data_IF_852653809868
#
_entry.id   IF_852653809868
#
_cell.length_a   1.000
_cell.length_b   1.000
_cell.length_c   1.000
_cell.angle_alpha   90.00
_cell.angle_beta   90.00
_cell.angle_gamma   90.00
#
_symmetry.space_group_name_H-M   'P 1'
#
loop_
_entity.id
_entity.type
_entity.pdbx_description
1 polymer ?
#
# COMPACT_ATOMS: atom_id res chain seq x y z
N UNK A 1 -2.68 -82.37 29.85
CA UNK A 1 -2.03 -81.76 28.16
C UNK A 1 -2.70 -80.78 27.32
N UNK A 2 -1.37 -79.55 27.51
CA UNK A 2 -2.31 -77.91 26.59
C UNK A 2 -1.12 -78.34 25.09
N UNK A 3 -1.71 -77.91 24.30
CA UNK A 3 -1.18 -78.04 23.02
C UNK A 3 -1.01 -76.06 22.66
N UNK A 4 -0.49 -75.52 22.94
CA UNK A 4 -0.19 -73.88 22.19
C UNK A 4 -0.09 -74.37 20.28
N UNK A 5 -1.37 -73.84 19.95
CA UNK A 5 -1.36 -73.35 18.58
C UNK A 5 -0.27 -71.45 18.02
N UNK A 6 0.38 -71.58 17.31
CA UNK A 6 1.32 -70.41 17.18
C UNK A 6 0.86 -70.36 16.03
N UNK A 7 0.48 -68.61 16.00
CA UNK A 7 -0.08 -68.38 14.68
C UNK A 7 0.99 -67.44 14.24
N UNK A 8 1.70 -67.67 13.32
CA UNK A 8 2.90 -66.91 12.59
C UNK A 8 1.77 -65.45 11.67
N UNK A 9 1.53 -64.36 12.22
CA UNK A 9 1.36 -63.33 11.47
C UNK A 9 2.16 -62.72 10.23
N UNK A 10 2.56 -63.14 9.66
CA UNK A 10 3.50 -62.29 8.34
C UNK A 10 2.44 -60.97 7.64
N UNK A 11 3.17 -59.57 8.42
CA UNK A 11 2.45 -58.54 7.81
C UNK A 11 3.13 -58.30 6.26
N UNK A 12 3.19 -58.12 5.46
CA UNK A 12 3.80 -58.03 4.36
C UNK A 12 3.31 -56.18 4.28
N UNK A 13 4.68 -55.27 4.75
CA UNK A 13 4.46 -53.95 4.66
C UNK A 13 4.88 -53.54 3.13
N UNK A 14 3.50 -52.84 2.62
CA UNK A 14 3.76 -52.53 1.14
C UNK A 14 4.00 -51.04 1.01
N UNK A 15 5.59 -50.91 1.22
CA UNK A 15 5.73 -49.50 1.51
C UNK A 15 5.70 -49.10 -0.39
N UNK A 16 4.67 -48.40 -0.80
CA UNK A 16 4.25 -47.57 -1.47
C UNK A 16 5.06 -46.14 -1.39
N UNK A 17 6.40 -46.49 -2.43
CA UNK A 17 7.69 -45.40 -2.48
C UNK A 17 7.01 -44.64 -3.91
N UNK A 18 6.14 -44.03 -3.75
CA UNK A 18 6.07 -42.65 -4.33
C UNK A 18 7.26 -41.62 -4.50
N UNK A 19 7.98 -41.99 -5.11
CA UNK A 19 9.11 -41.51 -5.55
C UNK A 19 8.66 -40.65 -6.53
N UNK A 20 8.39 -38.93 -5.91
CA UNK A 20 8.54 -38.34 -7.18
C UNK A 20 9.61 -37.66 -7.49
N UNK A 21 10.01 -37.53 -8.54
CA UNK A 21 11.53 -37.01 -8.94
C UNK A 21 11.51 -35.70 -8.01
N UNK A 22 12.05 -35.63 -6.92
CA UNK A 22 12.70 -34.27 -6.28
C UNK A 22 14.03 -34.00 -7.28
N UNK A 23 13.28 -32.83 -8.32
CA UNK A 23 14.52 -32.61 -9.08
C UNK A 23 15.59 -31.77 -8.49
N UNK A 24 16.75 -31.93 -8.86
CA UNK A 24 18.21 -31.70 -8.15
C UNK A 24 18.59 -29.99 -8.34
N UNK A 25 17.76 -29.56 -7.09
CA UNK A 25 18.13 -27.72 -7.10
C UNK A 25 19.09 -27.56 -6.46
N UNK A 26 20.20 -28.39 -6.67
CA UNK A 26 21.43 -28.34 -5.62
C UNK A 26 22.42 -27.05 -6.46
N UNK A 27 21.81 -26.97 -7.61
CA UNK A 27 23.19 -26.65 -8.63
C UNK A 27 22.37 -25.76 -9.47
N UNK A 28 21.25 -24.87 -9.59
CA UNK A 28 20.74 -23.95 -10.64
C UNK A 28 21.42 -22.61 -10.20
N UNK A 29 21.74 -21.94 -11.40
CA UNK A 29 21.88 -20.79 -11.20
C UNK A 29 21.09 -19.61 -10.73
N UNK A 30 21.32 -18.54 -10.10
CA UNK A 30 20.32 -17.60 -10.16
C UNK A 30 19.27 -16.81 -11.43
N UNK A 31 20.32 -17.33 -12.71
CA UNK A 31 19.37 -16.96 -14.11
C UNK A 31 18.65 -17.81 -14.12
N UNK A 32 19.10 -19.23 -14.41
CA UNK A 32 18.05 -20.40 -14.31
C UNK A 32 16.87 -20.15 -13.58
N UNK A 33 16.70 -19.95 -12.01
CA UNK A 33 15.87 -19.58 -11.32
C UNK A 33 15.14 -18.60 -11.80
N UNK A 34 15.57 -17.43 -11.83
CA UNK A 34 14.45 -16.29 -12.58
C UNK A 34 13.80 -16.85 -14.15
N UNK A 35 14.73 -17.04 -14.52
CA UNK A 35 13.56 -17.84 -15.54
C UNK A 35 12.84 -19.20 -15.08
N UNK A 36 13.10 -20.04 -14.39
CA UNK A 36 12.00 -20.96 -14.20
C UNK A 36 10.55 -19.83 -13.10
N UNK A 37 11.04 -19.14 -12.46
CA UNK A 37 10.20 -18.08 -11.80
C UNK A 37 9.41 -17.33 -12.42
N UNK A 38 10.05 -16.73 -13.63
CA UNK A 38 9.33 -16.08 -14.48
C UNK A 38 8.15 -16.73 -15.32
N UNK A 39 8.63 -18.50 -15.68
CA UNK A 39 7.96 -18.99 -16.64
C UNK A 39 6.58 -19.46 -15.58
N UNK A 40 6.61 -19.41 -14.25
CA UNK A 40 5.51 -20.08 -13.38
C UNK A 40 4.88 -18.55 -13.00
N UNK A 41 5.28 -17.30 -13.00
CA UNK A 41 4.63 -15.98 -13.19
C UNK A 41 3.86 -15.89 -14.30
N UNK A 42 4.50 -16.09 -15.35
CA UNK A 42 3.78 -16.03 -16.52
C UNK A 42 2.45 -17.32 -16.72
N UNK A 43 2.55 -18.50 -16.50
CA UNK A 43 1.56 -19.46 -16.24
C UNK A 43 0.62 -19.27 -15.26
N UNK A 44 0.92 -18.63 -13.80
CA UNK A 44 -0.20 -18.72 -13.13
C UNK A 44 -0.50 -17.43 -12.92
N UNK A 45 0.03 -16.17 -12.92
CA UNK A 45 -0.88 -15.25 -13.14
C UNK A 45 -1.31 -14.36 -14.80
N UNK A 46 -0.71 -14.37 -15.35
CA UNK A 46 -0.57 -13.69 -16.38
C UNK A 46 -2.11 -14.25 -17.58
N UNK A 47 -1.18 -15.66 -17.66
CA UNK A 47 -2.11 -16.75 -18.49
C UNK A 47 -3.66 -17.27 -17.80
N UNK A 48 -3.25 -17.36 -16.37
CA UNK A 48 -4.31 -17.97 -15.61
C UNK A 48 -5.45 -16.92 -14.95
N UNK A 49 -4.43 -16.14 -13.54
CA UNK A 49 -5.21 -15.27 -12.80
C UNK A 49 -5.70 -14.01 -12.98
N UNK A 50 -4.76 -13.22 -14.04
CA UNK A 50 -5.47 -12.45 -14.89
C UNK A 50 -6.51 -12.08 -15.55
N UNK A 51 -6.50 -13.50 -15.87
CA UNK A 51 -8.03 -13.79 -16.94
C UNK A 51 -9.05 -13.81 -16.64
N UNK A 52 -9.30 -13.95 -14.67
CA UNK A 52 -10.27 -14.22 -13.84
C UNK A 52 -10.72 -13.01 -13.13
N UNK A 53 -11.67 -12.33 -13.41
CA UNK A 53 -12.18 -11.30 -12.91
C UNK A 53 -12.61 -11.91 -11.16
N UNK A 54 -11.84 -11.51 -10.12
CA UNK A 54 -11.72 -12.10 -8.90
C UNK A 54 -13.60 -11.22 -8.18
N UNK A 55 -14.02 -10.31 -8.62
CA UNK A 55 -15.06 -10.08 -8.18
C UNK A 55 -16.40 -10.67 -8.09
N UNK A 56 -16.13 -11.71 -9.08
CA UNK A 56 -17.40 -13.13 -9.12
C UNK A 56 -16.63 -14.35 -8.89
N UNK A 57 -15.34 -14.28 -9.12
CA UNK A 57 -14.72 -15.70 -9.46
C UNK A 57 -12.99 -15.82 -8.58
N UNK A 58 -13.15 -15.13 -7.30
CA UNK A 58 -12.31 -14.89 -6.34
C UNK A 58 -11.48 -16.03 -6.08
N UNK A 59 -12.63 -17.40 -6.05
CA UNK A 59 -11.96 -18.53 -5.28
C UNK A 59 -10.49 -19.55 -6.46
N UNK A 60 -11.80 -19.17 -8.07
CA UNK A 60 -10.35 -19.67 -9.48
C UNK A 60 -9.42 -18.77 -9.46
N UNK A 61 -9.41 -17.15 -9.20
CA UNK A 61 -8.15 -16.01 -9.05
C UNK A 61 -7.50 -17.29 -7.70
N UNK A 62 -8.23 -17.50 -6.64
CA UNK A 62 -6.69 -17.60 -6.05
C UNK A 62 -6.31 -19.09 -6.34
N UNK A 63 -7.24 -20.02 -6.70
CA UNK A 63 -6.36 -21.47 -7.54
C UNK A 63 -5.51 -21.11 -8.26
N UNK A 64 -5.57 -20.23 -9.16
CA UNK A 64 -4.44 -20.45 -9.90
C UNK A 64 -3.02 -20.02 -9.28
N UNK A 65 -3.42 -19.10 -8.20
CA UNK A 65 -1.68 -18.70 -7.79
C UNK A 65 -1.51 -19.68 -6.60
N UNK A 66 -1.97 -20.53 -6.44
CA UNK A 66 -1.89 -21.57 -5.44
C UNK A 66 -1.24 -22.31 -5.94
N UNK A 67 -1.68 -22.85 -7.49
CA UNK A 67 -1.06 -23.48 -8.11
C UNK A 67 0.43 -23.07 -8.58
N UNK A 68 0.67 -21.87 -8.61
CA UNK A 68 2.24 -21.05 -8.83
C UNK A 68 2.64 -21.47 -7.42
N UNK A 69 2.45 -21.10 -6.55
CA UNK A 69 2.82 -21.13 -4.71
C UNK A 69 3.25 -22.83 -5.01
N UNK A 70 2.77 -23.28 -5.15
CA UNK A 70 3.16 -25.00 -5.47
C UNK A 70 4.28 -25.28 -6.09
N UNK A 71 4.00 -25.00 -7.33
CA UNK A 71 5.52 -24.99 -7.91
C UNK A 71 6.88 -24.62 -7.15
N UNK A 72 6.74 -23.21 -6.96
CA UNK A 72 7.69 -22.29 -6.03
C UNK A 72 7.21 -21.12 -5.23
N UNK A 73 7.04 -22.27 -3.35
CA UNK A 73 6.26 -20.72 -2.53
C UNK A 73 7.16 -19.87 -2.93
N UNK A 74 8.62 -19.72 -2.75
CA UNK A 74 9.81 -18.59 -2.95
C UNK A 74 9.71 -17.00 -3.98
N UNK A 75 8.40 -17.24 -4.70
CA UNK A 75 8.31 -16.37 -5.30
C UNK A 75 7.11 -15.79 -4.82
N UNK A 76 7.75 -14.40 -4.00
CA UNK A 76 6.99 -13.05 -3.55
C UNK A 76 5.77 -12.55 -4.16
N UNK A 77 6.08 -12.67 -5.10
CA UNK A 77 5.05 -11.59 -6.56
C UNK A 77 3.97 -12.71 -6.86
N UNK A 78 3.92 -13.67 -6.64
CA UNK A 78 2.31 -14.30 -6.15
C UNK A 78 2.07 -14.50 -4.77
N UNK A 79 2.56 -14.11 -3.95
CA UNK A 79 1.88 -14.23 -2.69
C UNK A 79 1.38 -12.49 -2.72
N UNK A 80 1.63 -11.18 -3.08
CA UNK A 80 1.64 -10.51 -3.10
C UNK A 80 0.13 -10.66 -4.30
N UNK A 81 0.16 -11.18 -5.41
CA UNK A 81 -1.11 -11.12 -5.87
C UNK A 81 -2.29 -11.69 -5.37
N UNK A 82 -1.90 -12.47 -4.54
CA UNK A 82 -2.94 -13.19 -3.62
C UNK A 82 -4.00 -12.16 -2.31
N UNK A 83 -2.67 -11.52 -2.29
CA UNK A 83 -3.44 -10.11 -1.21
C UNK A 83 -4.29 -8.96 -1.82
N UNK A 84 -3.77 -8.79 -2.87
CA UNK A 84 -4.54 -7.36 -3.61
C UNK A 84 -6.12 -7.93 -3.73
N UNK A 85 -6.75 -8.81 -4.17
CA UNK A 85 -8.09 -9.06 -3.74
C UNK A 85 -8.88 -8.48 -2.74
N UNK A 86 -7.90 -9.18 -1.73
CA UNK A 86 -8.82 -9.09 -0.71
C UNK A 86 -8.58 -7.77 0.34
N UNK A 87 -7.16 -6.99 0.06
CA UNK A 87 -7.45 -5.80 -0.13
C UNK A 87 -8.73 -4.80 -0.57
N UNK A 88 -8.26 -5.18 -1.91
CA UNK A 88 -9.94 -4.42 -2.81
C UNK A 88 -11.30 -4.51 -2.44
N UNK A 89 -11.92 -5.96 -1.65
CA UNK A 89 -12.64 -6.62 -0.69
C UNK A 89 -12.77 -6.10 0.75
N UNK A 90 -11.61 -5.35 1.16
CA UNK A 90 -11.81 -4.72 2.61
C UNK A 90 -11.63 -6.19 3.43
N UNK A 91 -10.97 -7.01 3.09
CA UNK A 91 -10.80 -8.12 3.48
C UNK A 91 -9.12 -7.64 4.27
N UNK A 92 -9.18 -7.34 5.24
CA UNK A 92 -7.15 -6.69 5.30
C UNK A 92 -6.80 -7.57 6.08
N UNK A 93 -7.09 -8.34 7.07
CA UNK A 93 -6.44 -9.72 7.55
C UNK A 93 -6.21 -10.72 7.33
N UNK A 94 -7.27 -10.90 5.99
CA UNK A 94 -6.50 -11.91 5.21
C UNK A 94 -5.61 -12.02 4.22
N UNK A 95 -5.42 -10.46 3.63
CA UNK A 95 -4.65 -10.00 2.55
C UNK A 95 -3.73 -9.58 3.50
N UNK A 96 -2.94 -9.12 4.38
CA UNK A 96 -2.18 -9.03 4.99
C UNK A 96 -1.25 -10.27 5.29
N UNK A 97 -2.14 -11.60 5.84
CA UNK A 97 -1.40 -12.86 5.83
C UNK A 97 -0.49 -13.01 4.39
N UNK A 98 -1.06 -12.77 3.58
CA UNK A 98 -0.51 -13.37 2.29
C UNK A 98 0.78 -12.28 2.05
N UNK A 99 0.47 -10.78 2.06
CA UNK A 99 1.35 -9.91 2.29
C UNK A 99 2.73 -9.92 3.18
N UNK A 100 2.37 -10.03 4.23
CA UNK A 100 3.34 -10.46 5.15
C UNK A 100 4.45 -12.01 4.46
N UNK A 101 3.96 -12.81 3.28
CA UNK A 101 4.95 -13.81 3.20
C UNK A 101 5.51 -13.29 1.75
N UNK A 102 4.79 -12.21 0.71
CA UNK A 102 5.94 -11.55 0.09
C UNK A 102 6.76 -10.86 0.65
N UNK A 103 6.72 -9.95 1.56
CA UNK A 103 7.40 -9.51 2.73
C UNK A 103 9.01 -10.20 3.13
N UNK A 104 7.98 -11.43 3.64
CA UNK A 104 9.20 -12.22 3.72
C UNK A 104 10.05 -12.94 3.36
N UNK A 105 9.94 -13.46 1.10
CA UNK A 105 10.56 -13.93 0.54
C UNK A 105 11.15 -12.83 -0.47
N UNK A 106 10.76 -11.29 -0.19
CA UNK A 106 11.41 -10.19 -0.96
C UNK A 106 11.19 -8.80 -0.12
N UNK A 107 11.86 -9.14 0.80
CA UNK A 107 11.80 -7.43 1.81
C UNK A 107 11.67 -6.61 1.01
N UNK A 108 13.06 -6.25 0.12
CA UNK A 108 13.38 -4.90 -0.38
C UNK A 108 12.31 -4.37 -1.33
N UNK A 109 11.78 -5.25 -2.03
CA UNK A 109 10.54 -5.09 -2.57
C UNK A 109 9.13 -4.75 -1.65
N UNK A 110 9.14 -5.23 -0.95
CA UNK A 110 7.32 -5.31 -0.47
C UNK A 110 7.19 -4.88 1.13
N UNK A 111 8.81 -4.26 1.37
CA UNK A 111 8.11 -4.13 2.96
C UNK A 111 7.08 -2.23 2.42
N UNK A 112 7.81 -1.60 1.59
CA UNK A 112 7.48 -0.56 1.69
C UNK A 112 6.07 -0.67 0.84
N UNK A 113 5.78 -1.16 0.18
CA UNK A 113 4.49 -1.75 -0.34
C UNK A 113 3.32 -2.43 0.69
N UNK A 114 4.19 -2.87 1.94
CA UNK A 114 3.45 -3.11 2.85
C UNK A 114 2.88 -2.31 3.93
N UNK A 115 4.04 -1.11 3.87
CA UNK A 115 3.50 -0.19 4.61
C UNK A 115 2.23 0.86 3.90
N UNK A 116 2.85 1.23 2.85
CA UNK A 116 1.17 1.69 1.96
C UNK A 116 0.15 1.17 2.07
N UNK A 117 -0.23 -0.36 2.03
CA UNK A 117 -0.99 -0.98 1.94
C UNK A 117 -1.70 -0.84 3.79
N UNK A 118 -1.27 -1.09 4.43
CA UNK A 118 -1.57 -0.42 6.17
C UNK A 118 -1.70 0.99 6.19
N UNK A 119 -1.31 1.93 6.04
CA UNK A 119 -1.54 3.50 5.50
C UNK A 119 -2.93 3.37 4.72
N UNK A 120 -2.92 3.14 3.83
CA UNK A 120 -4.39 3.74 3.14
C UNK A 120 -5.41 2.55 2.97
N UNK A 121 -5.09 1.49 3.21
CA UNK A 121 -6.54 0.51 3.18
C UNK A 121 -6.87 0.14 4.54
N UNK A 122 -5.72 -0.64 5.28
CA UNK A 122 -6.25 -1.17 6.76
C UNK A 122 -5.97 0.06 7.55
N UNK A 123 -5.62 1.17 7.31
CA UNK A 123 -5.37 2.22 8.17
C UNK A 123 -4.81 1.78 9.92
N UNK A 124 -3.88 1.20 9.51
CA UNK A 124 -2.82 0.31 10.62
C UNK A 124 -1.78 1.72 10.54
N UNK A 125 -2.12 2.55 10.95
CA UNK A 125 -1.17 3.85 10.83
C UNK A 125 0.34 3.56 11.80
N UNK A 126 0.33 3.02 12.84
CA UNK A 126 1.43 2.28 13.66
C UNK A 126 1.91 1.57 12.96
N UNK A 127 1.13 0.10 12.33
CA UNK A 127 2.19 -0.49 11.89
C UNK A 127 2.95 0.04 10.15
N UNK A 128 2.05 0.86 9.59
CA UNK A 128 2.09 1.78 8.66
C UNK A 128 3.64 2.69 8.65
N UNK A 129 3.89 3.39 9.95
CA UNK A 129 5.50 4.06 10.66
C UNK A 129 6.54 2.83 10.61
N UNK A 130 6.06 1.85 10.89
CA UNK A 130 7.44 0.88 11.51
C UNK A 130 7.32 -0.05 10.08
N UNK A 131 6.81 -0.25 9.31
CA UNK A 131 7.23 -0.94 7.90
C UNK A 131 7.69 -0.07 7.18
N UNK A 132 7.49 1.85 6.90
CA UNK A 132 8.60 2.54 6.40
C UNK A 132 9.51 3.27 6.75
N UNK A 133 9.27 3.49 8.31
CA UNK A 133 10.80 3.56 9.16
C UNK A 133 12.11 2.70 8.74
N UNK A 134 11.71 1.17 8.92
CA UNK A 134 12.26 0.00 8.64
C UNK A 134 13.21 0.42 6.80
N UNK A 135 12.56 0.26 6.35
CA UNK A 135 12.40 0.88 4.68
C UNK A 135 13.67 1.77 4.25
N UNK A 136 13.20 3.08 4.79
CA UNK A 136 14.09 3.79 4.75
C UNK A 136 15.38 3.60 5.56
N UNK A 137 15.53 3.28 6.92
CA UNK A 137 16.79 3.09 7.20
C UNK A 137 17.72 1.88 6.49
N UNK A 138 17.15 0.95 5.99
CA UNK A 138 17.75 0.05 4.95
C UNK A 138 17.90 0.11 3.49
N UNK A 139 17.62 1.12 2.81
CA UNK A 139 17.32 1.45 1.29
C UNK A 139 16.85 3.07 0.81
N UNK A 140 16.68 3.72 1.69
CA UNK A 140 16.39 5.07 1.62
C UNK A 140 15.12 5.56 1.29
N UNK A 141 14.67 6.78 1.33
CA UNK A 141 13.01 7.33 1.04
C UNK A 141 12.73 7.26 -0.54
N UNK A 142 12.67 6.16 -0.75
CA UNK A 142 12.23 5.75 -1.96
C UNK A 142 10.80 6.45 -2.06
N UNK A 143 10.57 6.02 -3.22
CA UNK A 143 8.80 6.02 -3.99
C UNK A 143 8.17 4.63 -3.83
N UNK A 144 7.32 4.39 -3.00
CA UNK A 144 5.64 3.80 -3.62
C UNK A 144 4.68 3.96 -3.79
N UNK A 145 4.24 3.35 -5.35
CA UNK A 145 3.28 4.09 -5.99
C UNK A 145 3.37 5.65 -6.01
N UNK A 146 2.47 5.92 -6.03
CA UNK A 146 2.87 8.13 -6.45
C UNK A 146 3.66 8.21 -5.56
N UNK A 147 4.16 8.41 -4.08
CA UNK A 147 4.32 8.55 -2.96
C UNK A 147 5.80 8.37 -2.31
N UNK A 148 6.64 9.05 -1.50
CA UNK A 148 7.67 8.56 -0.71
C UNK A 148 7.42 7.92 0.21
N UNK A 149 7.89 6.86 0.76
CA UNK A 149 7.58 6.61 1.60
C UNK A 149 7.59 7.17 3.06
N UNK A 150 8.23 8.80 3.44
CA UNK A 150 7.96 9.83 4.19
C UNK A 150 6.96 9.93 4.34
N UNK A 151 6.18 10.40 2.63
CA UNK A 151 4.84 10.83 2.73
C UNK A 151 3.81 10.44 3.71
N UNK A 152 3.59 8.42 3.72
CA UNK A 152 3.12 7.55 4.29
C UNK A 152 3.01 7.69 5.91
N UNK A 153 4.35 8.25 6.05
CA UNK A 153 4.66 7.94 7.44
C UNK A 153 4.35 9.06 7.92
N UNK A 154 4.16 10.53 7.35
CA UNK A 154 3.57 12.29 7.68
C UNK A 154 2.18 11.76 7.98
N UNK A 155 1.72 10.91 6.99
CA UNK A 155 0.18 10.80 6.61
C UNK A 155 -0.32 9.88 7.75
N UNK A 156 0.24 8.83 8.34
CA UNK A 156 -0.04 8.24 9.57
C UNK A 156 0.13 9.07 10.73
N UNK A 157 0.85 9.81 11.19
CA UNK A 157 1.11 10.59 12.12
C UNK A 157 0.20 11.86 11.88
N UNK A 158 -0.81 11.93 11.39
CA UNK A 158 -1.95 13.32 10.91
C UNK A 158 -2.53 12.30 11.30
N UNK A 159 -2.96 11.28 11.10
CA UNK A 159 -4.35 10.23 11.12
C UNK A 159 -4.22 9.89 12.71
N UNK A 160 -2.97 9.25 13.08
CA UNK A 160 -2.95 9.12 15.12
C UNK A 160 -3.22 10.67 15.66
N UNK A 161 -3.49 12.03 15.23
CA UNK A 161 -3.23 13.26 15.68
C UNK A 161 -1.80 12.99 16.34
N UNK A 162 -0.95 13.03 15.99
CA UNK A 162 0.61 13.51 15.92
C UNK A 162 0.66 14.41 15.15
N UNK A 163 0.21 15.81 15.07
CA UNK A 163 0.22 16.94 14.39
C UNK A 163 1.77 17.29 13.76
N UNK A 164 2.48 17.57 14.83
CA UNK A 164 3.76 18.43 15.07
C UNK A 164 4.85 17.17 14.48
N UNK A 165 4.46 15.46 14.73
CA UNK A 165 5.07 14.90 14.20
C UNK A 165 5.02 15.04 12.38
N UNK A 166 3.88 14.67 12.23
CA UNK A 166 3.36 15.04 10.88
C UNK A 166 3.97 16.40 9.91
N UNK A 167 3.52 17.56 10.73
CA UNK A 167 4.19 18.57 10.20
C UNK A 167 5.89 18.24 9.49
N UNK A 168 6.72 17.93 10.62
CA UNK A 168 8.16 18.00 10.59
C UNK A 168 8.56 16.44 9.60
N UNK A 169 7.54 15.57 9.56
CA UNK A 169 7.82 14.50 8.69
C UNK A 169 7.38 15.10 6.87
N UNK A 170 6.41 15.58 6.74
CA UNK A 170 6.54 17.02 5.35
C UNK A 170 7.12 17.64 5.62
N UNK A 171 7.56 18.79 5.91
CA UNK A 171 8.63 19.69 5.32
C UNK A 171 9.83 19.10 4.95
N UNK A 172 10.62 17.85 6.42
CA UNK A 172 11.54 17.42 6.06
C UNK A 172 11.51 16.82 4.35
N UNK A 173 10.48 16.03 3.99
CA UNK A 173 10.44 15.18 2.62
C UNK A 173 9.82 16.21 1.41
N UNK A 174 9.06 17.37 1.52
CA UNK A 174 9.14 18.44 0.56
C UNK A 174 10.42 19.16 0.50
N UNK A 175 11.29 19.73 1.66
CA UNK A 175 12.48 19.88 1.48
C UNK A 175 13.36 19.36 0.43
N UNK A 176 13.17 17.65 0.63
CA UNK A 176 14.60 16.97 -0.13
C UNK A 176 13.72 16.45 -1.56
N UNK A 177 12.50 16.56 -1.84
CA UNK A 177 12.24 16.42 -3.45
C UNK A 177 12.55 17.73 -3.51
N UNK A 178 12.47 19.08 -3.28
CA UNK A 178 12.82 20.32 -4.28
C UNK A 178 14.20 20.18 -4.39
N UNK A 179 14.97 19.44 -3.35
CA UNK A 179 16.12 19.79 -3.19
C UNK A 179 16.93 18.60 -4.53
N UNK A 180 16.01 17.62 -5.11
CA UNK A 180 16.12 16.69 -5.63
C UNK A 180 15.82 16.81 -7.30
N UNK A 181 14.42 17.15 -7.26
CA UNK A 181 13.44 17.26 -8.36
C UNK A 181 12.87 18.68 -8.74
N UNK A 182 13.24 19.87 -8.01
CA UNK A 182 12.54 20.71 -8.08
C UNK A 182 11.88 21.64 -7.68
N UNK A 183 10.68 20.27 -7.28
CA UNK A 183 9.29 20.46 -7.12
C UNK A 183 8.34 19.37 -6.23
N UNK A 184 7.38 19.58 -5.69
CA UNK A 184 7.41 18.55 -4.24
C UNK A 184 5.96 18.20 -4.90
N UNK A 185 5.35 17.19 -4.62
CA UNK A 185 3.78 16.76 -5.38
C UNK A 185 2.84 17.66 -4.56
N UNK A 186 1.55 18.23 -5.06
CA UNK A 186 0.40 19.27 -4.16
C UNK A 186 -0.36 18.13 -3.16
N UNK A 187 -0.05 17.16 -3.10
CA UNK A 187 -0.37 16.15 -1.61
C UNK A 187 0.35 16.29 -0.53
N UNK A 188 1.51 16.60 -0.84
CA UNK A 188 2.90 16.79 0.38
C UNK A 188 2.37 18.23 0.88
N UNK A 189 2.43 19.26 -0.22
CA UNK A 189 2.14 20.29 0.37
C UNK A 189 0.48 20.65 1.02
N UNK A 190 -0.57 19.72 0.40
CA UNK A 190 -1.62 19.72 1.16
C UNK A 190 -1.91 19.27 2.45
N UNK A 191 -0.83 17.90 2.74
CA UNK A 191 -0.82 17.04 3.89
C UNK A 191 -0.07 17.95 5.16
N UNK A 192 0.97 18.77 4.85
CA UNK A 192 1.65 19.66 5.39
C UNK A 192 0.66 20.65 5.77
N UNK A 193 -0.10 21.57 5.35
CA UNK A 193 -1.27 22.52 5.14
C UNK A 193 -1.88 22.02 6.15
N UNK A 194 -2.15 20.91 5.98
CA UNK A 194 -3.49 20.18 6.98
C UNK A 194 -2.77 20.25 8.40
N UNK A 195 -1.79 19.34 8.43
CA UNK A 195 -0.94 19.10 9.76
C UNK A 195 -0.71 20.81 10.40
N UNK A 196 -0.28 21.70 10.18
CA UNK A 196 -0.79 23.04 10.48
C UNK A 196 -1.71 23.58 11.39
N UNK A 197 -2.75 23.42 10.21
CA UNK A 197 -4.02 23.94 10.51
C UNK A 197 -4.69 23.32 12.08
N UNK A 198 -4.33 21.56 11.95
CA UNK A 198 -5.30 21.14 13.35
C UNK A 198 -4.16 21.75 14.64
N UNK A 199 -2.81 22.24 14.36
CA UNK A 199 -2.37 23.12 15.68
C UNK A 199 -2.71 24.18 15.33
N UNK A 200 -3.25 24.99 14.60
CA UNK A 200 -4.07 26.50 14.69
C UNK A 200 -2.59 27.50 13.82
N UNK A 201 -2.26 26.61 13.51
CA UNK A 201 -0.79 28.21 12.66
C UNK A 201 -1.37 28.31 11.45
N UNK A 202 -2.82 28.43 11.67
CA UNK A 202 -3.34 29.18 10.35
C UNK A 202 -2.37 30.26 8.89
N UNK A 203 -1.70 30.97 9.46
CA UNK A 203 -1.00 31.34 8.29
C UNK A 203 -0.37 30.76 7.51
N UNK A 204 0.89 29.58 8.60
CA UNK A 204 1.29 28.77 7.84
C UNK A 204 0.59 27.87 6.67
N UNK A 205 -0.72 27.49 7.31
CA UNK A 205 -1.69 26.31 6.71
C UNK A 205 -1.79 27.26 5.29
N UNK A 206 -2.25 28.40 5.38
CA UNK A 206 -2.43 29.09 3.96
C UNK A 206 -1.38 28.89 2.73
N UNK A 207 0.06 29.13 3.44
CA UNK A 207 0.88 29.19 2.85
C UNK A 207 1.29 28.09 1.74
N UNK A 208 1.07 26.46 2.88
CA UNK A 208 1.19 25.70 2.52
C UNK A 208 0.06 25.03 1.40
N UNK A 209 -1.39 25.56 1.06
CA UNK A 209 -2.22 25.43 0.38
C UNK A 209 -1.84 26.48 -0.99
N UNK A 210 -1.58 26.97 -0.56
CA UNK A 210 -1.19 27.76 -1.81
C UNK A 210 0.12 27.30 -2.81
N UNK A 211 0.72 26.90 -1.70
CA UNK A 211 2.04 25.94 -2.59
C UNK A 211 1.43 24.87 -3.21
N UNK A 212 0.23 23.77 -3.01
CA UNK A 212 -0.35 23.10 -3.19
C UNK A 212 -1.18 23.25 -4.74
N UNK A 213 -2.23 24.56 -4.46
CA UNK A 213 -2.72 25.30 -5.79
C UNK A 213 -1.71 25.82 -6.55
N UNK A 214 -0.74 26.25 -6.28
CA UNK A 214 0.34 26.75 -7.63
C UNK A 214 0.98 25.07 -8.46
N UNK A 215 0.71 23.96 -7.95
CA UNK A 215 1.14 22.78 -8.28
C UNK A 215 -0.44 21.97 -9.12
N UNK A 216 -1.51 22.24 -8.13
CA UNK A 216 -2.44 21.79 -9.05
C UNK A 216 -3.94 22.86 -8.60
N UNK A 217 -3.92 23.68 -9.66
CA UNK A 217 -4.60 25.86 -9.43
C UNK A 217 -6.53 25.05 -9.07
N UNK A 218 -6.38 24.23 -9.42
CA UNK A 218 -7.61 23.32 -9.15
C UNK A 218 -8.45 22.70 -7.93
N UNK A 219 -7.37 22.60 -6.92
CA UNK A 219 -7.72 21.62 -6.01
C UNK A 219 -8.57 21.84 -5.22
N UNK A 220 -9.81 21.36 -4.85
CA UNK A 220 -10.63 21.69 -4.39
C UNK A 220 -10.62 21.94 -2.83
N UNK A 221 -9.49 20.36 -2.12
CA UNK A 221 -9.87 20.43 -0.79
C UNK A 221 -8.65 21.37 -0.37
N UNK A 222 -7.44 21.97 -1.07
CA UNK A 222 -6.93 22.66 -0.78
C UNK A 222 -7.06 24.50 -0.77
N UNK A 223 -8.38 24.63 -1.68
CA UNK A 223 -9.36 26.00 -1.80
C UNK A 223 -9.84 25.47 -0.31
N UNK A 224 -11.26 24.51 -0.04
CA UNK A 224 -11.79 24.53 1.27
C UNK A 224 -10.68 24.68 2.45
N UNK A 225 -10.20 24.23 2.63
CA UNK A 225 -9.37 23.88 3.76
C UNK A 225 -8.61 25.32 3.96
N UNK A 226 -7.97 26.02 3.02
CA UNK A 226 -7.57 27.04 2.69
C UNK A 226 -9.04 28.97 3.27
N UNK A 227 -10.12 28.29 3.34
CA UNK A 227 -11.40 28.85 3.38
C UNK A 227 -11.42 28.65 4.83
N UNK A 228 -11.20 27.50 5.42
CA UNK A 228 -11.30 27.96 6.91
C UNK A 228 -10.10 28.34 7.52
N UNK A 229 -9.11 27.91 7.33
CA UNK A 229 -8.15 28.73 7.99
C UNK A 229 -8.07 30.18 7.55
N UNK A 230 -8.41 31.04 6.44
CA UNK A 230 -8.93 32.15 6.56
C UNK A 230 -9.79 32.96 7.21
N UNK A 231 -11.36 32.23 7.60
CA UNK A 231 -11.87 32.32 8.52
C UNK A 231 -11.43 31.86 9.59
N UNK A 232 -10.87 31.45 10.51
CA UNK A 232 -10.17 31.23 11.68
C UNK A 232 -9.32 32.64 11.83
N UNK A 233 -8.59 33.67 10.78
CA UNK A 233 -7.99 34.74 11.10
C UNK A 233 -8.83 36.36 10.78
N UNK A 234 -10.41 35.83 10.76
CA UNK A 234 -11.37 36.62 10.21
C UNK A 234 -10.78 37.55 9.26
N UNK A 235 -10.58 37.02 8.04
CA UNK A 235 -10.04 37.61 6.47
C UNK A 235 -12.01 38.04 5.95
N UNK A 236 -12.01 38.51 5.25
CA UNK A 236 -13.47 39.08 4.84
C UNK A 236 -14.31 38.47 4.33
N UNK A 237 -15.70 37.99 4.91
CA UNK A 237 -16.48 37.10 4.26
C UNK A 237 -16.41 36.98 2.52
N UNK A 238 -16.34 37.71 1.91
CA UNK A 238 -16.09 37.82 0.44
C UNK A 238 -15.56 37.13 0.04
N UNK A 239 -14.29 37.21 0.26
CA UNK A 239 -12.92 36.05 0.19
C UNK A 239 -13.12 34.82 0.94
N UNK A 240 -13.49 35.10 1.90
CA UNK A 240 -14.01 33.24 2.17
C UNK A 240 -15.07 32.23 1.21
N UNK A 241 -15.96 33.30 1.47
CA UNK A 241 -16.94 32.56 0.52
C UNK A 241 -16.78 32.43 -0.90
N UNK A 242 -16.33 33.12 -1.58
CA UNK A 242 -15.42 33.33 -2.65
C UNK A 242 -14.41 31.37 -3.00
N UNK A 243 -13.70 31.55 -2.26
CA UNK A 243 -12.76 30.04 -2.12
C UNK A 243 -13.81 28.81 -2.04
N UNK A 244 -14.50 29.49 -0.79
CA UNK A 244 -14.96 27.84 -0.51
C UNK A 244 -16.39 27.44 -1.95
N UNK A 245 -16.75 28.71 -2.17
CA UNK A 245 -17.91 28.44 -3.42
C UNK A 245 -17.03 27.78 -4.69
N UNK A 246 -15.79 28.02 -5.12
CA UNK A 246 -14.93 27.48 -5.78
C UNK A 246 -14.46 25.92 -5.41
N UNK A 247 -14.20 26.23 -4.61
CA UNK A 247 -13.96 24.83 -4.14
C UNK A 247 -14.64 23.55 -3.92
N UNK A 248 -16.30 24.00 -3.82
CA UNK A 248 -17.55 22.79 -4.16
C UNK A 248 -17.60 22.63 -5.53
N UNK A 249 -17.27 24.03 -6.11
CA UNK A 249 -17.64 23.83 -7.80
C UNK A 249 -16.46 23.12 -8.55
N UNK A 250 -15.67 23.23 -8.26
CA UNK A 250 -14.43 22.31 -8.82
C UNK A 250 -13.90 20.89 -8.26
N UNK A 251 -14.89 20.62 -7.34
CA UNK A 251 -15.18 19.20 -5.93
C UNK A 251 -15.98 18.39 -7.53
N UNK A 252 -17.23 19.22 -7.64
CA UNK A 252 -18.08 18.58 -9.11
C UNK A 252 -17.64 18.70 -9.99
N UNK A 253 -16.78 19.29 -10.81
CA UNK A 253 -15.84 19.07 -11.55
C UNK A 253 -15.16 17.86 -11.35
N UNK A 254 -14.71 17.21 -10.36
CA UNK A 254 -13.94 16.17 -10.23
C UNK A 254 -12.30 16.82 -9.86
N UNK A 255 -12.04 17.56 -9.75
CA UNK A 255 -10.63 18.23 -9.59
C UNK A 255 -10.73 18.90 -7.80
N UNK A 256 -10.59 17.03 -7.58
CA UNK A 256 -9.91 16.63 -5.98
C UNK A 256 -8.89 15.34 -6.15
N UNK A 257 -8.71 14.65 -4.92
CA UNK A 257 -7.59 13.90 -4.70
C UNK A 257 -7.58 13.12 -6.01
N UNK A 258 -7.21 12.56 -6.64
CA UNK A 258 -7.03 11.52 -8.22
C UNK A 258 -6.12 10.57 -8.25
N UNK A 259 -5.64 10.14 -6.54
CA UNK A 259 -5.08 8.81 -6.31
C UNK A 259 -5.59 7.63 -6.99
N UNK A 260 -5.12 6.56 -7.60
CA UNK A 260 -5.75 5.68 -8.40
C UNK A 260 -6.58 4.44 -7.15
N UNK A 261 -6.05 5.00 -6.45
CA UNK A 261 -6.71 3.90 -4.98
C UNK A 261 -7.78 4.30 -4.09
N UNK A 262 -8.23 5.70 -4.82
CA UNK A 262 -9.53 6.65 -4.15
C UNK A 262 -10.40 6.18 -4.51
N UNK A 263 -10.45 5.41 -5.67
CA UNK A 263 -11.85 4.33 -6.14
C UNK A 263 -11.71 3.43 -4.89
N UNK A 264 -11.20 2.82 -4.43
CA UNK A 264 -11.21 1.40 -3.09
C UNK A 264 -11.25 2.01 -1.71
N UNK A 265 -10.84 3.39 -1.50
CA UNK A 265 -10.07 3.86 0.24
C UNK A 265 -10.17 5.52 -0.11
N UNK A 266 -11.13 5.85 0.78
CA UNK A 266 -11.26 7.55 0.80
C UNK A 266 -10.15 7.80 1.20
N UNK A 267 -9.39 8.62 1.15
CA UNK A 267 -8.31 9.60 1.18
C UNK A 267 -8.49 10.34 2.50
N UNK A 268 -7.98 10.46 3.60
CA UNK A 268 -7.88 11.06 4.46
C UNK A 268 -8.37 13.42 3.66
N UNK A 269 -8.95 13.73 4.87
CA UNK A 269 -9.53 15.13 4.87
C UNK A 269 -9.97 15.16 3.13
N UNK A 270 -10.21 13.88 2.22
CA UNK A 270 -11.08 14.08 1.33
C UNK A 270 -12.28 14.80 1.17
N UNK A 271 -13.06 15.59 0.34
CA UNK A 271 -13.92 16.31 0.28
C UNK A 271 -15.00 15.34 -0.16
N UNK A 272 -16.12 14.73 0.85
CA UNK A 272 -17.02 13.42 0.41
C UNK A 272 -18.33 14.32 -0.97
N UNK A 273 -18.29 13.45 -1.66
CA UNK A 273 -19.59 13.93 -2.69
C UNK A 273 -20.95 14.07 -1.76
#
# INVERSE_FOLDING_TARGET
MKIKFIISNIATLLLCTNCFPQENRNNETAEDKKVRQDKIIQEHVYDCADKINYNFWMKQYQDCLDAGIKKDSTIAYLWQQKAMPYYKVRKYSVGKEYLDKAVFYNEKRWLSYRGFMKCIFAKDYKGAIEDMDLYIKKYGNHYEMDHTCAFYIGLSYLQLNEFSKAEKTFETDINEQIKQRKEAHFLDWFYHGISLLEQQKFERAIASFDEALTVYTNFSEAQYYKSIAKAALGHSEDEIQFLFTEAIENRKKGYTITEDNAVYEIYPYQLRK
#
